data_IF_761400226169
#
_entry.id   IF_761400226169
#
_cell.length_a   1.000
_cell.length_b   1.000
_cell.length_c   1.000
_cell.angle_alpha   90.00
_cell.angle_beta   90.00
_cell.angle_gamma   90.00
#
_symmetry.space_group_name_H-M   'P 1'
#
loop_
_entity.id
_entity.type
_entity.pdbx_description
1 polymer ?
#
# COMPACT_ATOMS: atom_id res chain seq x y z
N UNK A 1 0.52 13.93 19.88
CA UNK A 1 1.66 13.21 18.59
C UNK A 1 0.42 12.88 17.64
N UNK A 2 0.34 12.96 16.62
CA UNK A 2 -1.23 12.24 16.20
C UNK A 2 -0.05 11.04 15.24
N UNK A 3 0.59 9.95 15.05
CA UNK A 3 1.34 9.35 14.79
C UNK A 3 0.57 9.00 13.07
N UNK A 4 -1.15 8.55 12.98
CA UNK A 4 -1.50 8.68 11.88
C UNK A 4 -1.62 9.67 11.24
N UNK A 5 -1.47 11.01 11.68
CA UNK A 5 -1.24 11.77 10.54
C UNK A 5 -0.21 11.90 9.98
N UNK A 6 1.21 12.08 10.61
CA UNK A 6 2.13 12.11 10.16
C UNK A 6 3.01 10.54 9.11
N UNK A 7 2.32 9.38 9.80
CA UNK A 7 1.79 8.28 8.89
C UNK A 7 1.30 8.75 7.56
N UNK A 8 -0.29 8.88 7.40
CA UNK A 8 -0.23 9.45 6.53
C UNK A 8 0.34 10.52 5.25
N UNK A 9 0.88 11.54 5.88
CA UNK A 9 1.80 12.09 4.97
C UNK A 9 3.25 11.55 4.43
N UNK A 10 3.57 10.31 5.48
CA UNK A 10 4.09 9.39 4.69
C UNK A 10 4.28 8.64 3.71
N UNK A 11 3.52 8.48 3.99
CA UNK A 11 2.95 7.56 2.62
C UNK A 11 2.04 8.23 1.40
N UNK A 12 2.01 9.22 1.13
CA UNK A 12 1.61 10.19 0.60
C UNK A 12 3.27 10.77 -0.01
N UNK A 13 4.25 10.93 1.01
CA UNK A 13 5.32 11.01 0.09
C UNK A 13 6.11 10.30 -1.15
N UNK A 14 5.78 8.55 0.23
CA UNK A 14 6.49 7.30 -0.71
C UNK A 14 5.80 7.26 -1.77
N UNK A 15 4.44 7.32 -1.79
CA UNK A 15 3.67 6.89 -3.29
C UNK A 15 4.03 8.23 -4.47
N UNK A 16 4.54 9.58 -4.21
CA UNK A 16 4.82 10.36 -4.98
C UNK A 16 6.12 10.06 -5.10
N UNK A 17 7.13 9.47 -4.83
CA UNK A 17 8.28 9.20 -4.81
C UNK A 17 8.38 8.23 -5.72
N UNK A 18 7.77 7.00 -5.78
CA UNK A 18 7.36 5.27 -6.02
C UNK A 18 7.85 5.60 -7.56
N UNK A 19 8.14 4.74 -8.56
CA UNK A 19 8.45 4.42 -9.77
C UNK A 19 7.21 3.91 -10.18
N UNK A 20 6.64 2.97 -9.22
CA UNK A 20 5.71 2.19 -9.60
C UNK A 20 4.16 2.94 -8.89
N UNK A 21 3.31 2.43 -10.22
CA UNK A 21 2.21 2.59 -10.16
C UNK A 21 1.11 1.90 -9.31
N UNK A 22 0.64 2.19 -8.42
CA UNK A 22 -0.61 1.48 -7.47
C UNK A 22 -2.42 1.39 -7.79
N UNK A 23 -2.62 0.58 -7.59
CA UNK A 23 -4.01 -0.45 -8.77
C UNK A 23 -4.89 -1.14 -7.37
N UNK A 24 -6.19 -0.49 -7.27
CA UNK A 24 -7.05 -1.07 -7.02
C UNK A 24 -8.46 -1.22 -7.27
N UNK A 25 -8.95 -2.67 -7.85
CA UNK A 25 -9.61 -2.93 -8.54
C UNK A 25 -9.93 -2.54 -10.01
N UNK A 26 -8.41 -2.69 -10.35
CA UNK A 26 -8.45 -1.85 -12.23
C UNK A 26 -7.74 -0.94 -12.32
N UNK A 27 -8.17 0.14 -11.72
CA UNK A 27 -8.11 1.29 -11.71
C UNK A 27 -6.63 2.15 -10.76
N UNK A 28 -6.39 2.62 -11.28
CA UNK A 28 -4.48 3.33 -10.72
C UNK A 28 -5.04 4.30 -9.50
N UNK A 29 -4.46 4.50 -8.73
CA UNK A 29 -4.56 5.39 -7.80
C UNK A 29 -3.76 6.62 -7.70
N UNK A 30 -4.33 7.70 -6.86
CA UNK A 30 -3.59 8.59 -6.92
C UNK A 30 -2.74 8.81 -5.06
N UNK A 31 -1.66 9.37 -5.35
CA UNK A 31 -1.10 9.38 -3.83
C UNK A 31 -1.64 9.51 -2.72
N UNK A 32 -2.63 10.27 -2.67
CA UNK A 32 -3.68 10.72 -1.74
C UNK A 32 -4.85 9.10 -1.08
N UNK A 33 -5.01 8.86 -2.84
CA UNK A 33 -5.93 7.69 -2.41
C UNK A 33 -5.08 6.57 -2.08
N UNK A 34 -3.94 5.45 -2.36
CA UNK A 34 -3.40 4.90 -1.85
C UNK A 34 -2.75 5.15 -0.18
N UNK A 35 -2.36 5.94 0.11
CA UNK A 35 -2.62 6.41 1.67
C UNK A 35 -3.36 6.51 2.44
N UNK A 36 -4.26 6.83 1.77
CA UNK A 36 -5.96 6.74 3.12
C UNK A 36 -5.95 5.50 2.80
N UNK A 37 -6.27 4.28 1.71
CA UNK A 37 -6.85 2.85 1.22
C UNK A 37 -5.92 2.36 1.96
N UNK A 38 -4.48 2.77 2.20
CA UNK A 38 -3.45 1.67 3.00
C UNK A 38 -2.99 2.15 4.62
N UNK A 39 -3.83 3.07 4.94
CA UNK A 39 -3.46 4.06 6.23
C UNK A 39 -3.44 2.81 7.52
N UNK A 40 -4.55 2.36 6.97
CA UNK A 40 -4.86 1.06 9.00
C UNK A 40 -4.43 -0.01 8.34
N UNK A 41 -3.94 -0.36 7.12
CA UNK A 41 -3.04 -1.85 6.92
C UNK A 41 -1.80 -1.88 7.26
N UNK A 42 -1.20 -0.49 7.06
CA UNK A 42 0.05 0.01 7.46
C UNK A 42 0.33 -0.13 8.80
N UNK A 43 -0.43 0.96 9.53
CA UNK A 43 -0.77 0.86 11.20
C UNK A 43 -0.56 -0.30 11.61
N UNK A 44 -1.21 -1.52 10.90
CA UNK A 44 -1.44 -2.44 11.64
C UNK A 44 -0.25 -3.04 11.62
N UNK A 45 0.42 -3.34 10.32
CA UNK A 45 1.72 -4.33 9.83
C UNK A 45 2.71 -3.33 10.97
N UNK A 46 2.56 -2.35 11.19
CA UNK A 46 3.65 -1.99 11.70
C UNK A 46 3.57 -1.84 13.19
N UNK A 47 2.31 -2.03 14.01
CA UNK A 47 1.96 -2.53 15.20
C UNK A 47 2.68 -3.75 15.61
N UNK A 48 2.47 -4.31 14.96
CA UNK A 48 3.22 -6.03 14.71
C UNK A 48 4.57 -5.91 14.91
N UNK A 49 5.00 -5.34 14.01
CA UNK A 49 6.88 -5.29 13.85
C UNK A 49 7.28 -4.47 15.31
N UNK A 50 6.68 -3.44 15.65
CA UNK A 50 6.80 -2.53 17.29
C UNK A 50 6.69 -3.43 18.06
N UNK A 51 5.40 -4.27 18.20
CA UNK A 51 5.56 -5.66 19.12
C UNK A 51 6.81 -6.15 19.27
N UNK A 52 6.84 -7.00 18.02
CA UNK A 52 8.00 -8.06 17.55
C UNK A 52 9.57 -7.07 18.41
N UNK A 53 9.54 -6.58 18.02
CA UNK A 53 10.96 -5.39 17.75
C UNK A 53 10.88 -4.53 19.23
N UNK A 54 9.97 -5.02 20.45
CA UNK A 54 9.75 -4.46 21.67
C UNK A 54 10.21 -2.99 21.77
N UNK A 55 9.72 -2.07 21.10
CA UNK A 55 10.49 -0.63 20.59
C UNK A 55 8.70 -0.05 21.12
N UNK A 56 7.64 0.13 21.63
CA UNK A 56 6.31 0.20 22.42
C UNK A 56 5.25 0.34 21.77
N UNK A 57 4.37 0.82 22.25
CA UNK A 57 2.81 0.67 21.84
C UNK A 57 2.39 1.54 21.17
N UNK A 58 1.77 1.41 19.96
CA UNK A 58 1.64 2.32 18.92
C UNK A 58 -0.30 3.42 20.19
N UNK A 59 -0.44 2.15 20.53
CA UNK A 59 -1.95 2.57 21.02
C UNK A 59 -3.21 2.72 20.82
N UNK A 60 -3.21 1.58 19.24
CA UNK A 60 -3.84 1.82 18.50
C UNK A 60 -4.73 0.01 18.71
N UNK A 61 -6.31 -0.36 18.52
CA UNK A 61 -6.53 -1.38 18.55
C UNK A 61 -7.11 -1.61 16.75
N UNK A 62 -6.99 -3.05 16.58
CA UNK A 62 -7.14 -3.27 15.29
C UNK A 62 -8.70 -4.31 14.97
N UNK A 63 -9.45 -4.00 14.25
CA UNK A 63 -10.55 -4.99 13.89
C UNK A 63 -11.23 -4.73 12.48
N UNK A 64 -11.59 -5.74 11.87
CA UNK A 64 -12.12 -6.05 11.15
C UNK A 64 -13.47 -5.90 11.14
N UNK A 65 -14.04 -4.84 10.38
CA UNK A 65 -15.57 -4.42 11.01
C UNK A 65 -16.56 -4.79 9.30
N UNK A 66 -17.75 -4.87 9.85
CA UNK A 66 -18.68 -5.25 8.69
C UNK A 66 -19.39 -3.82 8.20
N UNK A 67 -18.85 -2.58 8.66
CA UNK A 67 -19.38 -1.11 9.12
C UNK A 67 -17.78 -0.73 7.72
N UNK A 68 -17.90 -0.61 6.56
CA UNK A 68 -16.92 -0.65 5.44
C UNK A 68 -17.27 1.61 5.60
N UNK A 69 -16.64 2.24 5.22
CA UNK A 69 -16.84 3.50 4.98
C UNK A 69 -16.31 3.69 4.19
N UNK A 70 -16.60 3.29 2.50
CA UNK A 70 -16.10 3.41 1.49
C UNK A 70 -15.47 5.02 0.72
N UNK A 71 -16.20 6.06 1.41
CA UNK A 71 -15.47 7.35 1.28
C UNK A 71 -14.23 7.65 1.64
N UNK A 72 -13.45 6.98 1.99
CA UNK A 72 -12.41 7.27 3.24
C UNK A 72 -11.00 5.81 2.45
N UNK A 73 -11.63 4.45 3.17
CA UNK A 73 -11.08 3.10 2.42
C UNK A 73 -12.35 2.30 2.30
N UNK A 74 -11.77 1.77 1.37
CA UNK A 74 -12.37 0.91 0.47
C UNK A 74 -12.56 -0.88 1.25
N UNK A 75 -11.34 -0.55 2.33
CA UNK A 75 -11.10 -2.08 3.21
C UNK A 75 -11.75 -2.02 4.22
N UNK A 76 -12.37 -2.81 4.94
CA UNK A 76 -12.85 -3.47 6.41
C UNK A 76 -12.18 -3.26 7.76
N UNK A 77 -10.83 -3.09 7.12
CA UNK A 77 -9.80 -3.29 8.43
C UNK A 77 -9.60 -1.54 9.19
N UNK A 78 -10.46 -1.80 10.10
CA UNK A 78 -10.23 -0.04 11.03
C UNK A 78 -8.70 -0.48 12.66
N UNK A 79 -8.76 0.89 12.02
CA UNK A 79 -7.68 1.28 13.63
C UNK A 79 -8.21 2.27 14.62
N UNK A 80 -8.19 1.69 15.86
CA UNK A 80 -9.42 2.39 17.02
C UNK A 80 -8.20 3.12 18.19
N UNK A 81 -8.27 4.66 17.98
CA UNK A 81 -6.79 5.03 18.82
C UNK A 81 -7.38 4.09 20.54
N UNK A 82 -6.99 3.49 21.18
CA UNK A 82 -7.39 3.09 22.30
C UNK A 82 -6.13 4.24 23.93
N UNK A 83 -5.27 4.28 23.55
CA UNK A 83 -4.34 4.62 24.30
C UNK A 83 -3.89 5.75 24.17
N UNK A 84 -2.79 6.35 24.70
CA UNK A 84 -1.86 7.31 24.00
C UNK A 84 -0.78 6.56 23.49
N UNK A 85 -0.36 7.10 22.50
CA UNK A 85 0.78 6.01 22.00
C UNK A 85 1.84 6.70 22.66
N UNK A 86 2.94 5.43 22.91
CA UNK A 86 4.29 5.66 23.82
C UNK A 86 5.48 5.70 23.23
N UNK A 87 5.48 5.92 22.15
CA UNK A 87 6.18 6.10 20.40
C UNK A 87 6.62 7.29 19.95
N UNK A 88 7.64 8.41 19.48
CA UNK A 88 7.78 9.02 18.84
C UNK A 88 7.78 8.77 17.10
N UNK A 89 7.18 9.85 16.39
CA UNK A 89 7.10 9.23 14.84
C UNK A 89 8.26 8.91 14.15
N UNK A 90 9.11 9.55 14.50
CA UNK A 90 10.81 9.19 14.31
C UNK A 90 11.39 7.77 14.84
N UNK A 91 10.79 7.19 15.94
CA UNK A 91 10.72 5.56 16.04
C UNK A 91 10.05 4.58 14.82
N UNK A 92 8.91 5.35 14.96
CA UNK A 92 7.98 4.30 13.53
C UNK A 92 8.11 4.68 12.13
N UNK A 93 8.34 5.98 12.01
CA UNK A 93 8.85 6.25 10.23
C UNK A 93 9.83 5.17 9.76
N UNK A 94 11.14 5.05 9.99
CA UNK A 94 11.65 3.41 9.49
C UNK A 94 10.80 2.04 9.26
N UNK A 95 9.69 2.03 9.96
CA UNK A 95 9.25 0.96 10.17
C UNK A 95 8.22 1.03 8.97
N UNK A 96 7.45 2.51 9.08
CA UNK A 96 6.35 2.79 7.78
C UNK A 96 7.28 2.44 6.35
N UNK A 97 8.42 3.12 5.97
CA UNK A 97 9.28 3.38 4.82
C UNK A 97 9.66 1.57 4.48
N UNK A 98 9.74 0.82 5.77
CA UNK A 98 10.05 -0.88 5.80
C UNK A 98 8.84 -1.46 5.22
N UNK A 99 7.46 -1.20 5.56
CA UNK A 99 6.17 -1.72 5.01
C UNK A 99 6.11 -1.28 3.96
N UNK A 100 6.11 0.03 3.45
CA UNK A 100 5.88 0.69 2.30
C UNK A 100 6.85 -0.55 1.13
N UNK A 101 8.07 -0.16 1.04
CA UNK A 101 8.81 -1.01 0.34
C UNK A 101 8.87 -2.15 0.59
N UNK A 102 8.47 -3.35 1.40
CA UNK A 102 8.97 -4.34 1.05
C UNK A 102 7.39 -5.45 1.70
N UNK A 103 6.60 -4.67 1.32
CA UNK A 103 5.28 -5.39 1.84
C UNK A 103 4.26 -4.49 0.65
N UNK A 104 4.03 -3.09 0.77
CA UNK A 104 3.37 -2.85 -0.02
C UNK A 104 3.14 -2.47 -1.05
N UNK A 105 4.54 -2.48 -1.92
CA UNK A 105 4.98 -1.90 -3.12
C UNK A 105 4.89 -3.30 -3.68
N UNK A 106 4.99 -4.65 -3.45
CA UNK A 106 4.96 -6.03 -3.85
C UNK A 106 3.59 -5.92 -4.32
N UNK A 107 2.64 -5.15 -3.97
CA UNK A 107 1.17 -5.77 -5.01
C UNK A 107 0.61 -4.55 -5.17
N UNK A 108 1.71 -3.87 -6.01
CA UNK A 108 1.42 -2.57 -6.65
C UNK A 108 0.10 -2.49 -7.43
N UNK A 109 -0.27 -3.56 -8.49
CA UNK A 109 -1.41 -3.64 -9.20
C UNK A 109 -2.09 -4.20 -8.23
N UNK A 110 -2.23 -4.69 -7.72
CA UNK A 110 -3.32 -5.30 -6.50
C UNK A 110 -3.62 -4.86 -4.38
N UNK A 111 -3.84 -3.71 -4.20
CA UNK A 111 -3.07 -3.53 -3.31
C UNK A 111 -4.38 -4.71 -2.28
N UNK A 112 -5.50 -4.49 -2.56
CA UNK A 112 -6.54 -5.81 -1.97
C UNK A 112 -5.37 -6.89 -1.32
N UNK A 113 -3.99 -6.90 -1.71
CA UNK A 113 -3.72 -8.60 -1.00
C UNK A 113 -2.91 -7.85 -0.34
N UNK A 114 -2.60 -6.39 -0.46
CA UNK A 114 -1.62 -6.04 1.10
C UNK A 114 -2.55 -5.62 2.25
N UNK A 115 -3.79 -5.26 1.82
CA UNK A 115 -5.00 -5.42 3.02
C UNK A 115 -4.94 -6.86 3.12
N UNK A 116 -5.58 -7.89 2.47
CA UNK A 116 -5.42 -9.17 3.09
C UNK A 116 -4.37 -9.21 4.03
N UNK A 117 -2.67 -9.50 3.22
CA UNK A 117 -1.79 -9.29 4.29
C UNK A 117 -2.09 -8.75 5.93
N UNK A 118 -2.62 -7.81 6.02
CA UNK A 118 -2.91 -7.28 7.22
C UNK A 118 -4.03 -7.96 7.82
N UNK A 119 -4.90 -7.85 7.41
CA UNK A 119 -6.28 -8.79 7.35
C UNK A 119 -5.68 -9.85 8.56
N UNK A 120 -4.78 -11.13 8.17
CA UNK A 120 -4.39 -12.06 8.54
C UNK A 120 -3.55 -11.82 9.83
N UNK A 121 -3.28 -10.41 10.26
CA UNK A 121 -2.73 -10.41 11.27
C UNK A 121 -3.42 -10.46 12.44
N UNK A 122 -4.86 -10.58 12.02
CA UNK A 122 -6.04 -9.98 13.32
C UNK A 122 -6.95 -11.69 13.39
N UNK A 123 -6.79 -12.40 11.87
CA UNK A 123 -7.91 -13.23 11.40
C UNK A 123 -7.01 -14.49 10.67
N UNK A 124 -6.25 -15.32 11.41
CA UNK A 124 -5.18 -16.20 10.14
C UNK A 124 -5.84 -16.63 8.95
N UNK A 125 -7.25 -16.81 9.40
CA UNK A 125 -8.08 -17.50 7.99
C UNK A 125 -8.48 -16.82 6.74
N UNK A 126 -8.20 -15.71 7.25
CA UNK A 126 -8.92 -14.44 6.64
C UNK A 126 -8.61 -14.57 5.18
N UNK A 127 -8.73 -14.79 3.93
CA UNK A 127 -8.85 -13.95 2.33
C UNK A 127 -9.67 -13.09 1.50
N UNK A 128 -9.30 -13.12 0.87
CA UNK A 128 -10.11 -11.76 0.13
C UNK A 128 -11.09 -12.34 -0.87
N UNK A 129 -11.30 -13.54 -0.74
CA UNK A 129 -11.76 -14.60 -1.94
C UNK A 129 -13.08 -14.76 -0.68
N UNK A 130 -13.10 -15.47 0.52
CA UNK A 130 -13.81 -16.12 1.23
C UNK A 130 -14.23 -14.88 2.20
N UNK A 131 -14.47 -13.62 2.34
CA UNK A 131 -14.71 -13.09 3.28
C UNK A 131 -14.46 -11.63 2.81
N UNK A 132 -14.47 -11.21 1.57
CA UNK A 132 -15.05 -10.20 0.75
C UNK A 132 -15.46 -10.38 -0.41
N UNK A 133 -16.29 -9.01 -0.91
CA UNK A 133 -16.58 -8.69 -2.38
C UNK A 133 -15.46 -8.16 -3.50
N UNK A 134 -13.83 -7.95 -2.63
CA UNK A 134 -13.18 -7.79 -3.81
C UNK A 134 -12.93 -8.79 -4.99
N UNK A 135 -12.42 -8.57 -6.27
CA UNK A 135 -12.16 -9.08 -7.84
C UNK A 135 -10.82 -8.60 -8.25
N UNK A 136 -10.02 -9.34 -7.75
CA UNK A 136 -8.66 -8.99 -8.51
C UNK A 136 -8.80 -8.86 -10.04
N UNK A 137 -8.91 -7.62 -10.48
CA UNK A 137 -8.65 -7.64 -11.95
C UNK A 137 -7.65 -7.14 -12.43
N UNK A 138 -6.98 -6.84 -13.27
CA UNK A 138 -5.50 -6.92 -13.86
C UNK A 138 -5.71 -5.56 -14.29
N UNK A 139 -4.94 -4.88 -13.82
CA UNK A 139 -4.91 -3.66 -14.50
C UNK A 139 -5.13 -3.73 -16.24
N UNK A 140 -5.66 -2.43 -16.64
CA UNK A 140 -5.52 -2.67 -18.06
C UNK A 140 -4.24 -1.53 -18.28
N UNK A 141 -3.28 -2.79 -19.12
CA UNK A 141 -2.10 -1.94 -19.61
C UNK A 141 -2.01 -0.41 -20.11
N UNK A 142 -1.43 0.34 -19.97
CA UNK A 142 -1.44 1.77 -20.76
C UNK A 142 -0.93 1.03 -22.36
N UNK A 143 -1.63 1.73 -23.22
CA UNK A 143 -1.14 1.43 -24.72
C UNK A 143 -0.14 1.57 -24.80
N UNK A 144 1.23 1.66 -24.71
CA UNK A 144 2.44 2.37 -25.41
C UNK A 144 2.79 0.79 -26.33
N UNK A 145 1.89 1.09 -27.49
CA UNK A 145 2.31 0.54 -28.59
C UNK A 145 2.74 1.45 -29.85
N UNK A 146 3.72 2.53 -29.48
CA UNK A 146 4.45 3.07 -30.33
C UNK A 146 5.67 3.54 -30.17
N UNK A 147 6.95 2.64 -30.96
CA UNK A 147 7.84 2.89 -31.07
C UNK A 147 9.09 2.40 -30.78
N UNK A 148 9.35 1.27 -32.23
CA UNK A 148 10.05 0.70 -32.49
C UNK A 148 10.03 -0.15 -33.87
N UNK A 149 10.13 1.55 -34.70
CA UNK A 149 10.32 0.87 -36.33
C UNK A 149 11.44 2.25 -36.19
N UNK A 150 12.50 1.88 -35.59
CA UNK A 150 13.61 2.90 -36.52
C UNK A 150 14.59 1.86 -36.78
N UNK A 151 14.65 1.33 -37.80
CA UNK A 151 15.59 0.66 -37.84
C UNK A 151 16.29 1.87 -39.26
N UNK A 152 17.82 2.44 -38.85
CA UNK A 152 17.60 3.64 -39.94
C UNK A 152 18.07 3.06 -41.10
N UNK A 153 17.95 3.13 -42.29
CA UNK A 153 18.77 2.85 -43.20
C UNK A 153 20.07 3.32 -43.85
N UNK A 154 21.24 3.34 -42.95
CA UNK A 154 22.08 3.47 -43.09
C UNK A 154 22.95 2.84 -44.67
N UNK A 155 22.54 3.60 -45.90
CA UNK A 155 23.11 3.52 -47.35
C UNK A 155 24.45 3.48 -46.78
N UNK A 156 25.28 2.58 -47.49
CA UNK A 156 26.85 2.67 -47.29
C UNK A 156 27.30 1.49 -48.78
N UNK A 157 26.95 2.13 -49.71
CA UNK A 157 27.61 1.51 -50.93
C UNK A 157 28.75 2.27 -51.31
N UNK A 158 29.53 1.62 -50.90
CA UNK A 158 31.02 2.33 -51.54
C UNK A 158 32.41 0.87 -50.93
N UNK A 159 32.26 -0.27 -52.32
CA UNK A 159 33.25 -0.40 -52.41
C UNK A 159 34.17 -0.39 -53.76
N UNK A 160 35.14 0.49 -54.00
CA UNK A 160 35.86 0.35 -55.08
C UNK A 160 37.23 -0.08 -54.66
#
# INVERSE_FOLDING_TARGET
>A
MEIEKDTLKLLQGLANESVDKFYFSGSELSADELANFCLNSVLCIVDQYTDYLKLGDLGYEFKLSDDIHPSLSPFPLIASKVNECTMMFCMVAPVVVEVFENHLSKYHLHIEQFFEQAAKTIEPAFSLEANTHFKLVTPSQPINKVRNQLTINTSNEVHR
#
